data_IF_686452437322
#
_entry.id   IF_686452437322
#
_cell.length_a   1.000
_cell.length_b   1.000
_cell.length_c   1.000
_cell.angle_alpha   90.00
_cell.angle_beta   90.00
_cell.angle_gamma   90.00
#
_symmetry.space_group_name_H-M   'P 1'
#
loop_
_entity.id
_entity.type
_entity.pdbx_description
1 polymer ?
#
# COMPACT_ATOMS: atom_id res chain seq x y z
N UNK A 1 37.13 -13.85 30.39
CA UNK A 1 35.75 -13.98 31.61
C UNK A 1 34.96 -13.29 30.81
N UNK A 2 33.65 -13.69 30.84
CA UNK A 2 32.02 -13.25 30.21
C UNK A 2 31.87 -12.05 31.56
N UNK A 3 32.46 -10.85 31.89
CA UNK A 3 31.87 -10.21 33.02
C UNK A 3 31.27 -8.76 32.51
N UNK A 4 31.23 -8.65 31.61
CA UNK A 4 30.73 -7.00 30.77
C UNK A 4 29.56 -7.40 30.55
N UNK A 5 28.96 -8.28 30.15
CA UNK A 5 27.23 -8.27 29.78
C UNK A 5 26.14 -7.34 30.82
N UNK A 6 27.00 -6.31 31.45
CA UNK A 6 25.95 -5.62 32.03
C UNK A 6 25.50 -3.91 31.91
N UNK A 7 25.12 -3.78 30.35
CA UNK A 7 24.43 -2.88 29.72
C UNK A 7 23.17 -3.10 28.61
N UNK A 8 23.21 -4.25 29.08
CA UNK A 8 22.52 -5.01 27.93
C UNK A 8 20.95 -4.91 27.96
N UNK A 9 20.03 -4.58 29.09
CA UNK A 9 18.99 -4.88 29.86
C UNK A 9 17.59 -3.97 28.80
N UNK A 10 18.21 -2.47 28.60
CA UNK A 10 17.41 -1.97 27.74
C UNK A 10 17.22 -2.13 26.27
N UNK A 11 18.37 -2.03 25.83
CA UNK A 11 19.11 -2.41 24.67
C UNK A 11 17.72 -3.61 24.24
N UNK A 12 18.09 -4.82 24.67
CA UNK A 12 17.65 -5.93 24.75
C UNK A 12 16.37 -6.33 24.12
N UNK A 13 15.33 -5.54 25.49
CA UNK A 13 14.31 -5.71 25.59
C UNK A 13 13.86 -4.63 24.54
N UNK A 14 13.55 -3.90 24.23
CA UNK A 14 13.34 -2.48 23.02
C UNK A 14 13.71 -3.40 21.39
N UNK A 15 15.10 -3.86 21.27
CA UNK A 15 15.51 -4.63 20.26
C UNK A 15 14.60 -5.85 19.59
N UNK A 16 14.32 -6.58 20.89
CA UNK A 16 13.57 -7.76 21.30
C UNK A 16 11.97 -7.27 20.61
N UNK A 17 11.59 -6.23 21.05
CA UNK A 17 10.00 -5.42 20.94
C UNK A 17 9.97 -5.01 18.89
N UNK A 18 11.19 -4.21 19.08
CA UNK A 18 11.31 -4.26 17.95
C UNK A 18 11.20 -5.09 16.53
N UNK A 19 11.90 -5.81 16.95
CA UNK A 19 11.82 -7.41 15.97
C UNK A 19 10.62 -7.97 16.04
N UNK A 20 10.07 -7.48 16.86
CA UNK A 20 8.56 -8.57 16.86
C UNK A 20 7.71 -7.91 15.83
N UNK A 21 7.74 -6.53 16.37
CA UNK A 21 6.83 -5.77 15.60
C UNK A 21 7.74 -5.34 13.61
N UNK A 22 9.00 -5.63 13.76
CA UNK A 22 9.63 -5.90 11.80
C UNK A 22 8.74 -7.21 11.32
N UNK A 23 8.73 -7.87 11.95
CA UNK A 23 8.17 -9.44 11.56
C UNK A 23 6.28 -9.61 11.29
N UNK A 24 5.89 -8.55 12.08
CA UNK A 24 4.47 -8.51 12.15
C UNK A 24 4.39 -7.90 11.23
N UNK A 25 4.69 -6.58 10.85
CA UNK A 25 5.12 -6.04 9.65
C UNK A 25 5.43 -6.62 8.37
N UNK A 26 6.12 -7.48 8.31
CA UNK A 26 6.45 -8.02 7.04
C UNK A 26 5.70 -8.65 6.71
N UNK A 27 4.23 -9.81 7.81
CA UNK A 27 3.54 -10.79 7.45
C UNK A 27 2.45 -10.04 7.05
N UNK A 28 1.76 -8.86 7.36
CA UNK A 28 0.89 -7.84 6.59
C UNK A 28 1.60 -7.59 5.26
N UNK A 29 2.62 -7.43 4.91
CA UNK A 29 3.13 -6.85 3.59
C UNK A 29 2.77 -8.23 2.69
N UNK A 30 3.39 -8.96 3.33
CA UNK A 30 3.17 -10.43 2.66
C UNK A 30 1.80 -10.78 2.21
N UNK A 31 1.19 -10.59 2.86
CA UNK A 31 -0.92 -10.37 2.60
C UNK A 31 -0.81 -9.54 1.64
N UNK A 32 -0.65 -8.41 2.02
CA UNK A 32 -0.50 -7.69 0.93
C UNK A 32 0.12 -8.28 -1.20
N UNK A 33 0.86 -8.65 -0.59
CA UNK A 33 1.57 -9.25 -2.03
C UNK A 33 0.77 -10.35 -2.54
N UNK A 34 0.05 -10.87 -1.59
CA UNK A 34 -0.22 -12.38 -2.14
C UNK A 34 -1.81 -11.85 -2.55
N UNK A 35 -2.44 -10.60 -1.97
CA UNK A 35 -3.69 -10.15 -2.22
C UNK A 35 -3.62 -9.53 -4.01
N UNK A 36 -2.43 -8.60 -3.99
CA UNK A 36 -1.90 -8.10 -5.36
C UNK A 36 -1.77 -9.04 -6.25
N UNK A 37 -1.56 -10.41 -6.34
CA UNK A 37 -1.84 -11.61 -7.49
C UNK A 37 -2.72 -11.81 -7.86
N UNK A 38 -3.85 -12.06 -6.92
CA UNK A 38 -5.13 -12.21 -7.25
C UNK A 38 -6.13 -10.94 -7.74
N UNK A 39 -5.33 -10.18 -7.93
CA UNK A 39 -6.34 -8.57 -8.86
C UNK A 39 -6.02 -8.62 -10.20
N UNK A 40 -6.82 -8.49 -10.78
CA UNK A 40 -6.86 -7.69 -12.11
C UNK A 40 -5.38 -6.47 -12.55
N UNK A 41 -4.61 -6.88 -12.01
CA UNK A 41 -3.40 -5.89 -12.52
C UNK A 41 -2.59 -6.04 -13.16
N UNK A 42 -1.87 -4.99 -14.38
CA UNK A 42 -1.04 -5.78 -14.91
C UNK A 42 0.24 -6.27 -14.41
N UNK A 43 1.20 -6.18 -14.76
CA UNK A 43 2.86 -6.96 -14.34
C UNK A 43 3.50 -4.69 -14.06
N UNK A 44 3.07 -3.90 -15.09
CA UNK A 44 3.69 -2.64 -14.86
C UNK A 44 2.74 -2.09 -13.53
N UNK A 45 1.66 -2.48 -13.05
CA UNK A 45 0.55 -1.72 -12.30
C UNK A 45 1.08 -2.68 -10.75
N UNK A 46 1.68 -3.35 -10.75
CA UNK A 46 2.16 -4.13 -9.48
C UNK A 46 2.45 -2.85 -8.03
N UNK A 47 3.12 -1.41 -8.64
CA UNK A 47 3.25 -0.60 -7.67
C UNK A 47 1.99 0.03 -7.24
N UNK A 48 0.61 -0.20 -6.82
CA UNK A 48 -0.15 0.21 -6.36
C UNK A 48 -0.07 0.73 -4.62
N UNK A 49 -0.85 1.40 -3.97
CA UNK A 49 -0.81 1.96 -2.90
C UNK A 49 -1.57 0.47 -1.92
N UNK A 50 -1.43 0.30 -0.58
CA UNK A 50 -2.27 -0.63 0.14
C UNK A 50 -3.44 -0.22 0.06
N UNK A 51 -4.02 1.09 -0.05
CA UNK A 51 -5.53 1.42 0.35
C UNK A 51 -5.63 1.56 -1.54
N UNK A 52 -5.25 1.40 -1.92
CA UNK A 52 -5.67 1.45 -3.50
C UNK A 52 -6.07 -0.08 -3.82
N UNK A 53 -4.57 -0.85 -2.96
CA UNK A 53 -5.03 -2.70 -3.04
C UNK A 53 -6.04 -3.08 -2.63
N UNK A 54 -6.49 -2.40 -1.52
CA UNK A 54 -8.04 -2.86 -0.56
C UNK A 54 -9.12 -2.48 -1.11
N UNK A 55 -9.47 -1.20 -1.88
CA UNK A 55 -10.03 -1.13 -2.60
C UNK A 55 -10.20 -1.70 -4.30
N UNK A 56 -9.17 -1.95 -4.83
CA UNK A 56 -9.71 -2.97 -5.69
C UNK A 56 -10.09 -4.38 -5.55
N UNK A 57 -9.54 -4.65 -4.56
CA UNK A 57 -10.04 -6.15 -4.02
C UNK A 57 -11.38 -5.69 -4.00
N UNK A 58 -12.03 -4.85 -3.21
CA UNK A 58 -13.33 -4.35 -2.85
C UNK A 58 -14.65 -4.98 -4.12
N UNK A 59 -13.56 -3.71 -5.58
CA UNK A 59 -14.43 -3.79 -6.53
C UNK A 59 -14.44 -4.69 -7.48
N UNK A 60 -13.08 -5.99 -7.08
CA UNK A 60 -13.22 -7.20 -7.90
C UNK A 60 -13.88 -8.12 -7.37
N UNK A 61 -14.19 -8.17 -6.62
CA UNK A 61 -15.04 -9.21 -5.93
C UNK A 61 -16.72 -8.60 -6.34
N UNK A 62 -17.09 -7.44 -5.87
CA UNK A 62 -18.05 -6.86 -6.59
C UNK A 62 -18.28 -7.19 -8.24
N UNK A 63 -17.29 -7.19 -8.41
CA UNK A 63 -17.10 -7.32 -10.41
C UNK A 63 -17.89 -8.76 -10.34
N UNK A 64 -16.95 -9.86 -9.84
CA UNK A 64 -17.44 -10.98 -9.59
C UNK A 64 -18.73 -11.44 -9.22
N UNK A 65 -19.29 -10.87 -8.27
CA UNK A 65 -20.60 -11.19 -7.76
C UNK A 65 -21.18 -10.82 -9.48
N UNK A 66 -21.47 -9.86 -9.60
CA UNK A 66 -22.24 -9.22 -10.63
C UNK A 66 -22.01 -10.07 -12.22
N UNK A 67 -21.09 -10.68 -12.62
CA UNK A 67 -20.91 -11.66 -13.74
C UNK A 67 -21.16 -12.69 -13.30
N UNK A 68 -21.41 -13.57 -12.19
CA UNK A 68 -22.28 -14.55 -11.53
C UNK A 68 -23.68 -14.24 -12.34
N UNK A 69 -24.57 -12.88 -11.63
CA UNK A 69 -25.76 -12.76 -11.96
C UNK A 69 -26.01 -12.11 -13.32
N UNK A 70 -25.42 -12.04 -14.03
CA UNK A 70 -25.71 -11.19 -14.87
C UNK A 70 -25.35 -11.87 -15.79
N UNK A 71 -25.37 -11.75 -17.71
CA UNK A 71 -25.00 -12.24 -18.76
C UNK A 71 -24.51 -10.85 -19.29
N UNK A 72 -25.28 -9.94 -18.96
CA UNK A 72 -24.82 -8.44 -19.61
C UNK A 72 -24.05 -7.96 -19.11
N UNK A 73 -23.62 -8.14 -17.87
CA UNK A 73 -21.91 -7.36 -17.22
C UNK A 73 -21.02 -8.37 -17.54
N UNK A 74 -20.97 -9.70 -18.09
CA UNK A 74 -20.16 -10.63 -18.82
C UNK A 74 -19.58 -10.07 -20.10
N UNK A 75 -19.92 -9.00 -21.03
CA UNK A 75 -20.13 -8.15 -22.51
C UNK A 75 -19.92 -7.25 -22.33
N UNK A 76 -20.63 -6.34 -21.18
CA UNK A 76 -20.04 -4.68 -21.48
C UNK A 76 -19.85 -4.20 -20.00
N UNK A 77 -19.05 -4.98 -19.12
CA UNK A 77 -18.32 -4.29 -17.89
C UNK A 77 -17.92 -3.18 -18.29
N UNK A 78 -17.96 -2.06 -17.59
CA UNK A 78 -16.94 -1.31 -17.34
C UNK A 78 -16.45 -1.01 -15.68
N UNK A 79 -16.71 -1.91 -14.79
CA UNK A 79 -16.21 -2.03 -13.17
C UNK A 79 -14.62 -1.42 -13.06
N UNK A 80 -13.99 -1.25 -13.90
CA UNK A 80 -11.95 -1.47 -13.80
C UNK A 80 -12.05 -0.15 -14.73
N UNK A 81 -12.83 0.50 -15.52
CA UNK A 81 -12.26 1.90 -16.17
C UNK A 81 -11.87 3.48 -15.73
N UNK A 82 -12.99 3.13 -14.26
CA UNK A 82 -12.99 4.54 -13.18
C UNK A 82 -11.82 4.40 -12.50
N UNK A 83 -11.21 2.94 -12.37
CA UNK A 83 -9.86 2.56 -11.24
C UNK A 83 -8.81 3.61 -11.38
N UNK A 84 -8.09 3.13 -12.83
CA UNK A 84 -6.86 3.52 -13.35
C UNK A 84 -7.40 5.19 -13.32
N UNK A 85 -8.42 5.86 -13.73
CA UNK A 85 -8.41 7.46 -13.89
C UNK A 85 -8.27 7.80 -12.31
N UNK A 86 -9.12 7.25 -11.40
CA UNK A 86 -8.64 7.50 -10.16
C UNK A 86 -7.42 7.39 -9.54
N UNK A 87 -6.88 5.96 -9.35
CA UNK A 87 -5.26 5.84 -9.40
C UNK A 87 -4.47 7.03 -9.63
N UNK A 88 -4.63 7.33 -10.91
CA UNK A 88 -3.61 8.64 -11.36
C UNK A 88 -4.31 10.26 -10.87
N UNK A 89 -5.20 10.10 -11.15
CA UNK A 89 -5.83 11.68 -10.65
C UNK A 89 -4.71 12.29 -9.03
N UNK A 90 -5.34 10.65 -8.26
CA UNK A 90 -4.67 10.84 -6.60
C UNK A 90 -3.27 10.78 -6.60
N UNK A 91 -2.57 10.25 -7.82
CA UNK A 91 -1.72 10.10 -7.54
C UNK A 91 -0.73 11.78 -8.18
N UNK A 92 -1.71 12.07 -9.19
CA UNK A 92 -0.83 13.68 -9.32
C UNK A 92 -1.70 14.59 -7.97
N UNK A 93 -2.50 14.79 -7.38
CA UNK A 93 -2.65 15.02 -5.85
C UNK A 93 -1.51 14.88 -5.14
N UNK A 94 -0.96 14.12 -5.03
CA UNK A 94 0.03 13.63 -4.38
C UNK A 94 1.38 14.32 -4.99
N UNK A 95 1.61 14.30 -6.03
CA UNK A 95 2.94 15.30 -6.91
C UNK A 95 2.25 16.63 -6.34
N UNK A 96 1.73 17.08 -6.73
CA UNK A 96 1.06 18.86 -5.97
C UNK A 96 1.23 19.22 -4.63
N UNK A 97 1.13 18.03 -3.87
CA UNK A 97 1.22 18.42 -2.37
C UNK A 97 2.73 18.14 -2.09
N UNK A 98 3.39 17.53 -2.64
CA UNK A 98 5.06 17.67 -2.62
C UNK A 98 5.46 18.39 -3.18
N UNK A 99 5.37 18.86 -4.37
CA UNK A 99 6.11 19.93 -4.98
C UNK A 99 5.88 21.34 -3.71
N UNK A 100 4.38 21.37 -3.43
CA UNK A 100 4.28 22.76 -2.66
C UNK A 100 4.55 22.24 -0.96
N UNK A 101 5.24 21.34 -0.66
CA UNK A 101 5.85 21.11 0.67
C UNK A 101 7.35 21.29 1.01
N UNK A 102 7.75 21.21 -0.74
CA UNK A 102 9.44 21.06 -1.06
C UNK A 102 9.37 22.86 -1.18
N UNK A 103 8.85 23.71 -1.55
CA UNK A 103 9.12 24.92 -1.93
C UNK A 103 8.76 26.12 -0.33
N UNK A 104 7.79 25.73 0.21
CA UNK A 104 7.81 26.00 1.91
C UNK A 104 9.08 25.35 2.38
N UNK A 105 9.47 24.19 2.02
CA UNK A 105 10.63 24.08 3.01
C UNK A 105 12.05 24.74 2.76
N UNK A 106 12.34 25.04 1.13
CA UNK A 106 13.47 26.21 0.65
C UNK A 106 13.05 27.33 1.25
N UNK A 107 11.98 27.54 1.40
CA UNK A 107 11.45 29.06 1.98
C UNK A 107 12.14 29.13 3.85
N UNK A 108 11.52 28.47 4.60
CA UNK A 108 12.36 28.09 5.55
C UNK A 108 13.67 28.27 6.06
N UNK A 109 14.77 27.78 5.16
CA UNK A 109 16.14 27.48 5.46
C UNK A 109 16.76 28.72 4.68
N UNK A 110 15.51 29.83 4.10
CA UNK A 110 16.16 31.23 3.67
C UNK A 110 16.26 32.27 4.56
N UNK A 111 14.98 31.92 6.04
CA UNK A 111 15.20 32.88 6.44
C UNK A 111 15.68 32.65 8.06
#
# INVERSE_FOLDING_TARGET
LPSEINEINFGTTVWKRNERERLRVRCVNDGYERLRNHLPLTESDRRISKVDTLRLAIRYIRHLDALLQSYDHWIKCDCFRTFQTESEERAERLRRIDRRKRALDSSSSSA
#
